data_IF_032772153017
#
_entry.id   IF_032772153017
#
_cell.length_a   1.000
_cell.length_b   1.000
_cell.length_c   1.000
_cell.angle_alpha   90.00
_cell.angle_beta   90.00
_cell.angle_gamma   90.00
#
_symmetry.space_group_name_H-M   'P 1'
#
loop_
_entity.id
_entity.type
_entity.pdbx_description
1 polymer ?
#
# COMPACT_ATOMS: atom_id res chain seq x y z
N UNK A 1 -4.95 9.43 1.44
CA UNK A 1 -4.19 10.02 2.29
C UNK A 1 -2.84 9.34 1.94
N UNK A 2 -1.65 10.72 1.87
CA UNK A 2 -0.50 9.96 0.97
C UNK A 2 0.33 8.54 1.30
N UNK A 3 0.36 8.25 2.66
CA UNK A 3 1.32 7.53 3.08
C UNK A 3 0.57 5.83 1.94
N UNK A 4 -0.81 5.51 1.88
CA UNK A 4 -1.18 4.44 1.56
C UNK A 4 -0.70 5.14 -0.38
N UNK A 5 -0.54 6.12 -0.53
CA UNK A 5 -0.28 6.34 -1.95
C UNK A 5 1.28 5.91 -2.09
N UNK A 6 1.90 6.63 -1.35
CA UNK A 6 3.64 5.62 -1.31
C UNK A 6 3.80 4.76 -0.76
N UNK A 7 3.04 3.90 0.10
CA UNK A 7 3.36 2.46 0.61
C UNK A 7 2.14 1.71 0.70
N UNK A 8 1.45 1.18 -0.79
CA UNK A 8 0.44 0.21 -0.65
C UNK A 8 0.48 -1.16 -0.19
N UNK A 9 -0.31 -1.28 0.50
CA UNK A 9 -0.08 -2.76 1.34
C UNK A 9 -0.67 -3.67 0.34
N UNK A 10 -1.36 -3.95 -0.86
CA UNK A 10 -2.46 -4.99 -1.55
C UNK A 10 -1.17 -5.22 -1.87
N UNK A 11 -1.70 -6.36 -3.00
CA UNK A 11 -1.01 -6.82 -4.01
C UNK A 11 -2.47 -7.62 -5.27
N UNK A 12 -2.80 -7.16 -6.51
CA UNK A 12 -3.89 -7.83 -7.13
C UNK A 12 -2.87 -8.51 -8.06
N UNK A 13 -2.94 -9.95 -7.72
CA UNK A 13 -2.71 -11.19 -8.83
C UNK A 13 -3.38 -11.66 -9.71
N UNK A 14 -3.15 -11.77 -10.39
CA UNK A 14 -4.26 -12.96 -11.21
C UNK A 14 -3.43 -13.91 -12.09
N UNK A 15 -4.02 -15.13 -12.21
CA UNK A 15 -3.89 -16.29 -13.30
C UNK A 15 -4.56 -16.28 -14.91
N UNK A 16 -3.18 -16.64 -15.20
CA UNK A 16 -4.10 -16.83 -16.80
C UNK A 16 -4.72 -18.08 -16.81
N UNK A 17 -5.59 -17.91 -17.36
CA UNK A 17 -6.86 -19.35 -17.95
C UNK A 17 -6.55 -19.33 -19.00
N UNK A 18 -6.43 -18.78 -19.94
CA UNK A 18 -5.91 -18.84 -21.46
C UNK A 18 -4.74 -18.12 -21.88
N UNK A 19 -4.07 -18.41 -23.11
CA UNK A 19 -3.03 -18.09 -23.61
C UNK A 19 -3.30 -16.47 -24.07
N UNK A 20 -2.50 -15.19 -23.49
CA UNK A 20 -3.43 -13.86 -23.77
C UNK A 20 -2.13 -12.94 -24.38
N UNK A 21 -2.47 -12.66 -25.44
CA UNK A 21 -1.26 -11.52 -26.34
C UNK A 21 -1.28 -10.16 -25.61
N UNK A 22 -0.40 -9.62 -24.93
CA UNK A 22 -0.23 -8.22 -24.64
C UNK A 22 -0.65 -7.07 -25.27
N UNK A 23 -2.02 -6.34 -25.24
CA UNK A 23 -2.16 -4.99 -26.51
C UNK A 23 -1.29 -4.64 -26.43
N UNK A 24 -0.12 -4.32 -27.76
CA UNK A 24 0.85 -3.32 -27.93
C UNK A 24 2.02 -3.75 -27.76
N UNK A 25 2.25 -4.98 -27.36
CA UNK A 25 3.31 -5.75 -27.34
C UNK A 25 3.28 -7.34 -28.47
N UNK A 26 4.37 -8.02 -28.66
CA UNK A 26 4.53 -9.07 -29.33
C UNK A 26 4.42 -10.41 -28.13
N UNK A 27 4.40 -10.21 -26.69
CA UNK A 27 4.52 -11.14 -25.52
C UNK A 27 3.32 -11.43 -25.52
N UNK A 28 3.32 -13.19 -25.48
CA UNK A 28 2.13 -13.74 -25.11
C UNK A 28 2.28 -14.28 -23.58
N UNK A 29 1.26 -14.44 -22.73
CA UNK A 29 1.91 -14.95 -21.41
C UNK A 29 0.64 -16.49 -21.79
N UNK A 30 1.15 -17.55 -21.32
CA UNK A 30 0.68 -19.05 -21.18
C UNK A 30 0.10 -19.10 -20.27
N UNK A 31 -0.50 -20.17 -20.16
CA UNK A 31 -1.35 -20.28 -19.33
C UNK A 31 -0.82 -20.98 -17.96
N UNK A 32 -1.62 -20.83 -17.15
CA UNK A 32 -1.39 -21.00 -15.63
C UNK A 32 0.39 -19.68 -15.03
N UNK A 33 0.65 -18.60 -15.86
CA UNK A 33 0.94 -17.65 -15.35
C UNK A 33 0.33 -16.58 -14.40
N UNK A 34 1.05 -16.52 -13.33
CA UNK A 34 0.17 -15.58 -12.30
C UNK A 34 0.79 -14.30 -12.57
N UNK A 35 0.25 -13.02 -12.66
CA UNK A 35 0.59 -11.98 -13.31
C UNK A 35 0.43 -10.73 -11.84
N UNK A 36 1.58 -10.23 -11.93
CA UNK A 36 0.55 -9.04 -10.46
C UNK A 36 1.25 -7.78 -10.59
N UNK A 37 -0.47 -7.38 -10.85
CA UNK A 37 -0.39 -5.83 -11.01
C UNK A 37 0.21 -5.35 -9.71
N UNK A 38 0.85 -4.17 -10.03
CA UNK A 38 1.18 -3.65 -8.73
C UNK A 38 -0.01 -2.07 -8.25
N UNK A 39 -0.27 -2.52 -7.36
CA UNK A 39 -1.16 -1.05 -7.05
C UNK A 39 -0.93 0.28 -7.12
N UNK A 40 0.25 0.63 -6.73
CA UNK A 40 1.02 1.48 -6.67
C UNK A 40 1.05 2.33 -7.89
N UNK A 41 0.93 1.29 -9.27
CA UNK A 41 1.02 2.51 -10.37
C UNK A 41 -0.42 2.79 -10.64
N UNK A 42 -1.43 1.27 -10.23
CA UNK A 42 -2.48 1.85 -10.61
C UNK A 42 -3.64 3.05 -9.92
N UNK A 43 -2.95 3.02 -8.68
CA UNK A 43 -2.90 4.59 -8.01
C UNK A 43 -2.89 6.31 -8.53
N UNK A 44 -1.60 5.63 -8.86
CA UNK A 44 -0.84 7.25 -9.44
C UNK A 44 -1.78 7.29 -11.15
N UNK A 45 -2.40 6.46 -11.85
CA UNK A 45 -2.73 6.89 -12.93
C UNK A 45 -4.16 7.47 -12.69
N UNK A 46 -4.43 8.64 -13.53
CA UNK A 46 -5.85 8.97 -12.70
C UNK A 46 -7.14 8.33 -13.33
N UNK A 47 -6.75 7.57 -14.35
CA UNK A 47 -7.73 6.60 -15.26
C UNK A 47 -8.50 5.35 -14.80
N UNK A 48 -7.40 4.59 -13.98
CA UNK A 48 -7.23 3.74 -13.27
C UNK A 48 -8.10 3.91 -11.07
N UNK A 49 -8.31 5.09 -11.29
CA UNK A 49 -8.46 5.07 -9.74
C UNK A 49 -9.91 4.42 -9.58
N UNK A 50 -9.86 3.34 -8.48
CA UNK A 50 -10.95 2.81 -8.09
C UNK A 50 -11.81 3.69 -7.23
N UNK A 51 -13.28 3.68 -7.71
CA UNK A 51 -14.27 4.11 -7.26
C UNK A 51 -14.18 4.65 -5.34
N UNK A 52 -14.08 3.32 -4.96
CA UNK A 52 -14.05 3.70 -3.44
C UNK A 52 -12.67 4.30 -2.94
N UNK A 53 -11.67 4.61 -3.51
CA UNK A 53 -10.62 5.28 -2.95
C UNK A 53 -11.14 6.29 -2.24
N UNK A 54 -11.72 7.48 -2.65
CA UNK A 54 -12.49 8.96 -1.89
C UNK A 54 -13.16 8.28 -0.65
N UNK A 55 -13.81 7.10 -0.45
CA UNK A 55 -13.90 6.79 0.39
C UNK A 55 -13.52 6.51 1.35
N UNK A 56 -12.32 5.36 1.39
CA UNK A 56 -11.63 4.50 1.84
C UNK A 56 -10.74 6.37 2.82
N UNK A 57 -10.24 7.19 1.72
CA UNK A 57 -9.48 8.57 2.12
C UNK A 57 -10.11 9.11 3.24
N UNK A 58 -11.56 9.26 3.05
CA UNK A 58 -12.53 9.76 4.01
C UNK A 58 -12.46 9.15 5.54
N UNK A 59 -12.77 7.67 5.61
CA UNK A 59 -12.46 7.42 6.77
C UNK A 59 -11.54 6.62 7.45
N UNK A 60 -9.87 7.33 6.33
CA UNK A 60 -8.92 6.93 7.58
C UNK A 60 -8.59 8.52 7.71
N UNK A 61 -8.90 9.60 7.02
CA UNK A 61 -8.56 11.05 8.08
C UNK A 61 -9.62 11.00 9.30
N UNK A 62 -10.60 10.54 9.05
CA UNK A 62 -11.69 10.72 10.03
C UNK A 62 -10.97 9.69 11.43
N UNK A 63 -10.72 8.82 11.14
CA UNK A 63 -9.87 7.98 12.17
C UNK A 63 -8.75 8.60 12.93
N UNK A 64 -8.00 9.16 11.83
CA UNK A 64 -6.55 10.02 12.32
C UNK A 64 -7.18 11.07 12.80
N UNK A 65 -7.97 11.89 12.57
CA UNK A 65 -8.32 13.35 13.10
C UNK A 65 -8.94 12.70 14.76
N UNK A 66 -9.69 12.32 14.24
CA UNK A 66 -10.61 11.40 15.59
C UNK A 66 -9.10 11.35 17.07
N UNK A 67 -8.29 9.94 16.38
CA UNK A 67 -7.13 9.88 16.96
C UNK A 67 -6.31 11.11 17.65
N UNK A 68 -5.58 11.48 17.16
CA UNK A 68 -4.99 12.73 17.42
C UNK A 68 -5.81 13.45 17.95
N UNK A 69 -6.98 14.11 18.30
CA UNK A 69 -7.64 14.30 19.15
C UNK A 69 -7.64 13.70 20.62
N UNK A 70 -7.95 12.52 21.22
CA UNK A 70 -7.99 11.68 22.17
C UNK A 70 -5.88 11.03 22.32
N UNK A 71 -5.26 11.20 21.34
CA UNK A 71 -4.02 10.37 21.76
C UNK A 71 -3.46 11.25 21.10
N UNK A 72 -1.98 11.59 22.04
CA UNK A 72 -0.67 11.84 21.70
C UNK A 72 -0.01 10.61 21.18
N UNK A 73 0.59 10.78 19.88
CA UNK A 73 1.76 9.71 19.33
C UNK A 73 2.91 10.43 19.50
N UNK A 74 4.27 9.63 20.38
CA UNK A 74 4.98 9.87 19.98
C UNK A 74 6.35 8.57 19.91
N UNK A 75 7.51 8.68 19.13
CA UNK A 75 8.21 7.56 18.97
C UNK A 75 8.25 7.29 19.61
N UNK A 76 8.51 5.86 19.49
CA UNK A 76 8.82 4.67 20.80
C UNK A 76 10.94 4.32 20.62
N UNK A 77 11.37 3.92 21.89
CA UNK A 77 12.65 3.65 22.24
C UNK A 77 13.10 2.65 20.84
N UNK A 78 12.51 2.07 20.60
CA UNK A 78 12.44 1.24 19.21
C UNK A 78 12.66 1.73 18.14
N UNK A 79 11.47 2.63 17.73
CA UNK A 79 11.49 3.21 16.37
C UNK A 79 13.04 4.07 15.88
N UNK A 80 12.86 2.92 14.48
CA UNK A 80 13.93 3.57 13.70
C UNK A 80 14.54 4.75 13.38
N UNK A 81 15.12 5.09 12.59
CA UNK A 81 15.14 6.46 12.21
C UNK A 81 14.30 7.34 11.20
N UNK A 82 14.22 8.60 10.78
CA UNK A 82 13.13 9.20 10.23
C UNK A 82 12.35 8.86 9.15
N UNK A 83 13.43 8.01 8.41
CA UNK A 83 12.84 7.76 7.39
C UNK A 83 12.87 5.90 7.05
N UNK A 84 11.53 5.17 7.11
CA UNK A 84 11.47 3.86 7.10
C UNK A 84 12.23 2.95 5.66
N UNK A 85 13.18 2.38 7.04
CA UNK A 85 14.11 1.20 5.81
C UNK A 85 12.92 0.12 5.55
N UNK A 86 12.19 -0.33 4.38
CA UNK A 86 12.14 -1.36 3.78
C UNK A 86 12.48 -2.61 3.75
N UNK A 87 12.00 -4.00 4.41
CA UNK A 87 12.43 -5.07 4.49
C UNK A 87 12.80 -5.34 2.59
N UNK A 88 13.58 -5.74 2.37
CA UNK A 88 13.59 -6.17 0.52
C UNK A 88 13.38 -7.72 0.83
N UNK A 89 13.02 -8.77 2.15
CA UNK A 89 12.92 -9.81 2.20
C UNK A 89 11.16 -10.11 2.31
N UNK A 90 10.88 -9.08 2.54
CA UNK A 90 9.07 -8.90 2.66
C UNK A 90 8.36 -8.96 1.35
N UNK A 91 7.32 -9.80 1.07
CA UNK A 91 6.50 -9.72 -0.04
C UNK A 91 5.32 -8.74 -0.26
N UNK A 92 5.50 -7.76 1.14
CA UNK A 92 4.74 -6.37 1.09
C UNK A 92 5.42 -5.18 1.57
N UNK A 93 4.92 -4.01 1.48
CA UNK A 93 5.87 -2.64 2.12
C UNK A 93 5.89 -3.10 3.36
N UNK A 94 6.98 -3.08 4.26
CA UNK A 94 7.04 -3.81 5.60
C UNK A 94 8.14 -3.00 5.91
N UNK A 95 8.23 -2.18 7.05
CA UNK A 95 9.33 -1.45 7.41
C UNK A 95 10.19 -2.62 8.62
N UNK A 96 11.36 -2.34 7.97
CA UNK A 96 12.45 -3.56 9.07
C UNK A 96 12.34 -2.65 10.33
N UNK A 97 12.26 -3.97 11.41
CA UNK A 97 12.16 -3.79 12.70
C UNK A 97 10.95 -2.88 13.23
N UNK A 98 9.61 -2.96 12.21
CA UNK A 98 8.19 -2.36 12.55
C UNK A 98 8.62 -0.80 13.49
N UNK A 99 7.34 -0.37 12.87
CA UNK A 99 6.75 0.96 13.39
C UNK A 99 6.46 1.14 14.82
N UNK A 100 7.40 1.20 16.21
CA UNK A 100 6.61 1.33 17.58
C UNK A 100 6.52 2.80 17.75
N UNK A 101 5.39 2.60 18.54
CA UNK A 101 4.94 4.12 19.02
C UNK A 101 4.03 3.68 20.43
N UNK A 102 4.43 5.30 20.78
CA UNK A 102 4.27 5.43 22.93
C UNK A 102 2.82 6.21 22.50
N UNK A 103 1.36 5.59 22.92
CA UNK A 103 0.30 6.19 22.86
C UNK A 103 0.09 6.74 24.02
N UNK A 104 -0.54 8.24 24.33
CA UNK A 104 -0.47 8.61 25.58
C UNK A 104 -1.85 9.21 25.40
N UNK A 105 -2.99 8.81 26.56
CA UNK A 105 -3.85 9.75 26.58
C UNK A 105 -4.22 10.92 26.78
N UNK A 106 -4.49 11.94 25.87
CA UNK A 106 -4.44 13.10 26.31
C UNK A 106 -5.46 13.68 27.50
#
# INVERSE_FOLDING_TARGET
METLRLYPVAQLSRCCTRPYTLPGTEVTLPVNTMVYFSPYALQRDPDLRCIAQRFAMLQTKLVLVALLRKCSLEPGPRTGGPWPELDPSAGTLVEKGGTWLVVKSR
#
